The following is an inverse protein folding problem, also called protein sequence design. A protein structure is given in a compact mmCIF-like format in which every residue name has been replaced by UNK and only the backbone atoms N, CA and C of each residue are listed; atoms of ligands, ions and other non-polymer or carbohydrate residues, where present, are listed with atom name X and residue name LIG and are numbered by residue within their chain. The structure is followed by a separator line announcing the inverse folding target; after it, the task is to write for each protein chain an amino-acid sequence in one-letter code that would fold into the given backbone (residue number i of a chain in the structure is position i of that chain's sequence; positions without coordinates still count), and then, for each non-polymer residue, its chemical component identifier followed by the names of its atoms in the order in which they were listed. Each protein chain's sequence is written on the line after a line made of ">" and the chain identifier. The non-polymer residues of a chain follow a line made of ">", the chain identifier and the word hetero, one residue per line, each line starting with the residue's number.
data_IF_467479838203
#
_entry.id   IF_467479838203
#
_cell.length_a   1.000
_cell.length_b   1.000
_cell.length_c   1.000
_cell.angle_alpha   90.00
_cell.angle_beta   90.00
_cell.angle_gamma   90.00
#
_symmetry.space_group_name_H-M   'P 1'
#
loop_
_entity.id
_entity.type
_entity.pdbx_description
1 polymer ?
#
# COMPACT_ATOMS: atom_id res chain seq x y z
N UNK A 1 -29.99 -4.05 -3.07
CA UNK A 1 -29.36 -2.35 -3.54
C UNK A 1 -28.13 -2.16 -3.07
N UNK A 2 -27.24 -1.92 -3.49
CA UNK A 2 -26.02 -1.39 -3.00
C UNK A 2 -26.44 -0.29 -2.23
N UNK A 3 -25.55 -0.37 -0.89
CA UNK A 3 -25.35 0.92 0.11
C UNK A 3 -24.40 2.05 -0.86
N UNK A 4 -24.65 3.11 -0.57
CA UNK A 4 -23.90 4.73 -1.41
C UNK A 4 -22.66 4.65 -0.90
N UNK A 5 -22.27 4.15 0.16
CA UNK A 5 -20.84 3.94 0.97
C UNK A 5 -19.96 2.71 0.07
N UNK A 6 -20.60 1.61 0.14
CA UNK A 6 -20.24 0.18 -0.72
C UNK A 6 -19.60 0.89 -1.97
N UNK A 7 -20.53 1.70 -2.87
CA UNK A 7 -20.32 1.94 -4.04
C UNK A 7 -19.06 3.16 -4.59
N UNK A 8 -18.83 4.23 -3.11
CA UNK A 8 -17.89 5.15 -3.19
C UNK A 8 -16.46 4.02 -3.14
N UNK A 9 -16.46 3.47 -1.69
CA UNK A 9 -15.24 2.68 -1.49
C UNK A 9 -14.66 1.79 -3.15
N UNK A 10 -15.91 1.34 -3.95
CA UNK A 10 -15.34 0.37 -4.60
C UNK A 10 -14.73 1.51 -5.72
N UNK A 11 -15.11 2.49 -6.38
CA UNK A 11 -14.97 3.19 -6.91
C UNK A 11 -13.75 3.82 -6.79
N UNK A 12 -13.09 4.60 -5.67
CA UNK A 12 -12.17 4.62 -4.82
C UNK A 12 -11.00 3.54 -5.41
N UNK A 13 -11.09 2.14 -5.19
CA UNK A 13 -10.04 1.39 -5.07
C UNK A 13 -10.19 1.06 -7.05
N UNK A 14 -11.54 1.32 -7.92
CA UNK A 14 -10.96 1.02 -9.34
C UNK A 14 -10.03 1.96 -9.58
N UNK A 15 -10.16 3.75 -9.30
CA UNK A 15 -8.92 4.59 -9.45
C UNK A 15 -7.50 4.62 -9.95
N UNK A 16 -7.02 3.17 -8.76
CA UNK A 16 -5.83 3.11 -9.03
C UNK A 16 -5.83 2.38 -10.32
N UNK A 17 -4.63 2.42 -11.12
CA UNK A 17 -4.57 1.85 -12.42
C UNK A 17 -2.99 2.21 -12.66
N UNK A 18 -2.16 0.72 -12.98
CA UNK A 18 -0.98 0.88 -13.69
C UNK A 18 -0.70 0.47 -14.86
N UNK A 19 -0.10 0.82 -15.40
CA UNK A 19 -0.15 0.25 -16.94
C UNK A 19 0.62 -0.80 -17.24
N UNK A 20 0.35 -1.79 -17.41
CA UNK A 20 0.92 -3.56 -17.33
C UNK A 20 1.99 -3.52 -18.12
N UNK A 21 2.38 -2.43 -19.15
CA UNK A 21 3.15 -2.47 -19.94
C UNK A 21 4.77 -1.80 -19.55
N UNK A 22 4.53 -0.85 -18.37
CA UNK A 22 5.48 0.12 -18.31
C UNK A 22 6.59 -0.49 -18.33
N UNK A 23 7.52 -1.78 -17.61
CA UNK A 23 8.65 -2.01 -17.68
C UNK A 23 8.38 -3.06 -19.16
N UNK A 24 7.80 -3.40 -19.88
CA UNK A 24 7.79 -4.49 -20.71
C UNK A 24 8.85 -4.01 -21.70
N UNK A 25 9.34 -4.87 -22.30
CA UNK A 25 10.71 -5.00 -23.23
C UNK A 25 10.23 -6.08 -24.28
N UNK A 26 9.52 -5.92 -25.56
CA UNK A 26 9.23 -6.43 -26.20
C UNK A 26 10.73 -7.30 -27.50
N UNK A 27 11.00 -8.47 -27.41
CA UNK A 27 11.11 -8.62 -28.91
C UNK A 27 10.83 -8.80 -29.67
N UNK A 28 10.82 -8.14 -31.13
CA UNK A 28 10.03 -8.67 -31.85
C UNK A 28 8.15 -8.06 -31.53
N UNK A 29 7.35 -9.10 -32.16
CA UNK A 29 6.13 -8.83 -32.35
C UNK A 29 5.29 -9.27 -30.83
N UNK A 30 6.11 -10.31 -30.26
CA UNK A 30 5.03 -11.53 -29.82
C UNK A 30 5.82 -12.25 -28.23
N UNK A 31 7.51 -11.51 -27.83
CA UNK A 31 8.40 -12.10 -27.02
C UNK A 31 8.53 -10.92 -26.11
N UNK A 32 8.29 -11.16 -24.76
CA UNK A 32 8.67 -10.27 -23.82
C UNK A 32 10.12 -10.76 -23.22
N UNK A 33 11.10 -9.92 -22.75
CA UNK A 33 12.43 -10.03 -22.10
C UNK A 33 11.89 -9.77 -20.17
N UNK A 34 12.00 -11.16 -20.01
CA UNK A 34 11.74 -11.51 -18.35
C UNK A 34 12.40 -11.11 -17.44
N UNK A 35 13.86 -10.30 -17.82
CA UNK A 35 14.93 -10.20 -17.00
C UNK A 35 16.36 -10.18 -18.10
N UNK A 36 17.76 -9.31 -17.18
CA UNK A 36 19.03 -10.08 -18.19
C UNK A 36 19.55 -9.55 -16.79
N UNK A 37 20.55 -10.57 -16.66
CA UNK A 37 21.64 -10.21 -15.69
C UNK A 37 23.34 -9.78 -16.57
N UNK A 38 23.27 -8.11 -16.61
CA UNK A 38 24.24 -7.77 -16.79
C UNK A 38 25.29 -7.12 -15.98
N UNK A 39 26.61 -7.58 -16.18
CA UNK A 39 27.98 -6.71 -15.53
C UNK A 39 28.41 -5.62 -15.72
N UNK A 40 28.45 -4.85 -17.20
CA UNK A 40 28.90 -4.45 -18.18
C UNK A 40 28.34 -3.18 -18.37
N UNK A 41 26.43 -3.05 -18.38
CA UNK A 41 26.00 -2.10 -18.44
C UNK A 41 25.27 -2.20 -17.31
N UNK A 42 25.55 -1.06 -15.99
CA UNK A 42 24.53 -0.91 -14.92
C UNK A 42 23.39 -0.23 -14.63
N UNK A 43 22.86 0.58 -16.13
CA UNK A 43 21.33 1.08 -16.24
C UNK A 43 20.84 0.42 -16.87
N UNK A 44 21.36 -0.80 -17.75
CA UNK A 44 20.23 -1.83 -18.18
C UNK A 44 19.86 -2.72 -17.09
N UNK A 45 20.89 -3.28 -16.53
CA UNK A 45 20.43 -4.04 -15.10
C UNK A 45 19.27 -3.28 -14.23
N UNK A 46 19.64 -2.24 -13.80
CA UNK A 46 18.73 -1.19 -13.10
C UNK A 46 17.27 -1.33 -13.51
N UNK A 47 17.49 -1.08 -15.07
CA UNK A 47 15.92 -1.21 -15.45
C UNK A 47 15.64 -2.51 -15.34
N UNK A 48 15.68 -3.43 -15.29
CA UNK A 48 15.41 -4.62 -15.44
C UNK A 48 15.18 -5.33 -13.50
N UNK A 49 15.57 -4.69 -13.11
CA UNK A 49 15.78 -4.17 -11.38
C UNK A 49 14.22 -3.66 -10.90
N UNK A 50 14.33 -2.48 -12.04
CA UNK A 50 12.77 -1.87 -11.85
C UNK A 50 11.45 -3.20 -12.10
N UNK A 51 11.12 -3.21 -13.27
CA UNK A 51 10.55 -4.26 -13.55
C UNK A 51 10.61 -5.12 -12.77
N UNK A 52 11.12 -5.72 -12.47
CA UNK A 52 10.88 -7.15 -11.17
C UNK A 52 9.75 -6.49 -10.30
N UNK A 53 10.24 -5.28 -9.20
CA UNK A 53 9.43 -4.91 -8.36
C UNK A 53 8.24 -4.33 -9.19
N UNK A 54 8.27 -3.67 -10.24
CA UNK A 54 7.27 -3.42 -10.77
C UNK A 54 5.93 -4.58 -11.10
N UNK A 55 6.51 -5.88 -11.41
CA UNK A 55 5.56 -6.74 -11.65
C UNK A 55 5.23 -7.20 -10.37
N UNK A 56 6.03 -7.31 -9.54
CA UNK A 56 5.62 -7.29 -7.66
C UNK A 56 4.36 -6.12 -7.66
N UNK A 57 4.75 -4.99 -7.86
CA UNK A 57 3.37 -4.16 -8.06
C UNK A 57 2.04 -4.19 -8.61
N UNK A 58 2.48 -5.27 -9.64
CA UNK A 58 0.92 -5.28 -10.13
C UNK A 58 0.10 -6.63 -9.85
N UNK A 59 1.28 -7.95 -9.40
CA UNK A 59 0.46 -8.64 -8.87
C UNK A 59 -0.05 -8.34 -7.21
N UNK A 60 0.54 -7.21 -6.37
CA UNK A 60 -0.36 -7.00 -5.32
C UNK A 60 -1.69 -6.02 -5.56
N UNK A 61 -1.08 -5.57 -6.49
CA UNK A 61 -2.28 -4.36 -6.74
C UNK A 61 -3.79 -5.43 -6.90
N UNK A 62 -3.82 -6.56 -7.73
CA UNK A 62 -4.48 -7.15 -8.38
C UNK A 62 -4.98 -7.32 -6.83
N UNK A 63 -4.15 -8.56 -6.21
CA UNK A 63 -4.72 -9.37 -4.91
C UNK A 63 -4.73 -8.38 -3.73
N UNK A 64 -4.79 -6.91 -3.55
CA UNK A 64 -5.49 -6.10 -3.03
C UNK A 64 -7.02 -5.54 -3.25
N UNK A 65 -6.97 -5.13 -4.45
CA UNK A 65 -8.22 -4.68 -5.16
C UNK A 65 -8.86 -6.08 -5.22
N UNK A 66 -8.96 -7.35 -5.00
CA UNK A 66 -9.83 -8.19 -4.87
C UNK A 66 -9.60 -8.72 -3.13
N UNK A 67 -9.29 -8.28 -2.36
CA UNK A 67 -9.13 -8.15 -0.87
C UNK A 67 -10.05 -7.00 -0.75
N UNK A 68 -10.17 -6.26 -1.04
CA UNK A 68 -11.07 -4.45 -0.94
C UNK A 68 -12.19 -5.25 -1.81
N UNK A 69 -12.84 -5.59 -2.62
CA UNK A 69 -13.81 -5.93 -3.44
C UNK A 69 -14.55 -6.76 -2.82
N UNK A 70 -13.56 -8.33 -2.13
CA UNK A 70 -14.59 -9.15 -1.08
C UNK A 70 -14.84 -8.43 -0.04
N UNK A 71 -13.79 -7.48 0.87
CA UNK A 71 -14.28 -6.68 2.20
C UNK A 71 -15.09 -5.95 2.14
N UNK A 72 -15.65 -5.44 1.20
CA UNK A 72 -16.54 -4.42 0.88
C UNK A 72 -18.03 -4.81 0.69
N UNK A 73 -18.16 -6.05 -0.09
CA UNK A 73 -19.43 -7.07 -0.05
C UNK A 73 -19.68 -7.00 1.10
N UNK A 74 -18.80 -8.51 1.82
CA UNK A 74 -19.21 -8.83 2.92
C UNK A 74 -19.44 -7.78 4.33
N UNK A 75 -18.83 -6.43 4.18
CA UNK A 75 -19.43 -5.35 4.70
C UNK A 75 -20.87 -5.08 5.02
N UNK A 76 -20.82 -4.68 3.66
CA UNK A 76 -22.27 -4.39 3.07
C UNK A 76 -23.48 -5.13 3.70
N UNK A 77 -23.29 -6.36 3.58
CA UNK A 77 -24.55 -7.67 4.02
C UNK A 77 -23.54 -7.73 5.64
N UNK A 78 -23.36 -6.77 6.60
CA UNK A 78 -23.20 -7.20 8.08
C UNK A 78 -24.18 -6.43 8.46
N UNK A 79 -25.17 -6.74 9.80
CA UNK A 79 -26.22 -5.70 10.08
C UNK A 79 -25.36 -5.19 11.02
N UNK A 80 -25.38 -3.72 10.31
CA UNK A 80 -24.43 -2.29 11.05
C UNK A 80 -25.33 -1.75 12.15
N UNK A 81 -26.35 -1.90 11.80
CA UNK A 81 -27.42 -1.47 12.97
C UNK A 81 -27.41 -1.92 14.67
N UNK A 82 -27.22 -3.27 14.27
CA UNK A 82 -26.92 -3.85 15.18
C UNK A 82 -25.60 -3.91 15.87
N UNK A 83 -24.23 -3.48 15.42
CA UNK A 83 -23.40 -3.38 15.40
C UNK A 83 -23.01 -3.14 16.96
N UNK A 84 -22.10 -4.19 17.80
CA UNK A 84 -21.96 -4.03 19.06
C UNK A 84 -20.50 -4.36 18.65
N UNK A 85 -19.63 -3.16 19.76
CA UNK A 85 -17.90 -3.56 20.00
C UNK A 85 -17.32 -4.56 20.78
N UNK A 86 -18.38 -5.26 21.48
CA UNK A 86 -17.69 -5.94 22.47
C UNK A 86 -18.62 -7.45 21.59
N UNK A 87 -19.23 -7.48 21.00
CA UNK A 87 -19.66 -8.51 20.90
C UNK A 87 -18.49 -9.68 20.17
N UNK A 88 -18.51 -10.71 19.79
CA UNK A 88 -17.75 -11.41 18.36
C UNK A 88 -18.33 -10.83 17.09
N UNK A 89 -17.91 -10.82 15.91
CA UNK A 89 -17.94 -10.58 15.04
C UNK A 89 -19.44 -11.67 14.15
N UNK A 90 -20.34 -10.85 13.64
CA UNK A 90 -20.63 -11.92 12.86
C UNK A 90 -19.73 -12.94 11.82
N UNK A 91 -20.75 -14.41 11.22
CA UNK A 91 -19.87 -14.73 10.35
C UNK A 91 -19.64 -14.15 9.10
N UNK A 92 -20.52 -12.85 8.35
CA UNK A 92 -20.24 -12.23 7.32
C UNK A 92 -19.13 -11.38 7.57
N UNK A 93 -19.37 -10.33 9.00
CA UNK A 93 -18.01 -9.65 9.62
C UNK A 93 -16.76 -10.49 9.68
N UNK A 94 -16.71 -11.09 10.30
CA UNK A 94 -15.72 -11.94 10.48
C UNK A 94 -14.79 -12.39 8.74
N UNK A 95 -15.76 -12.76 7.82
CA UNK A 95 -15.24 -12.90 6.21
C UNK A 95 -14.70 -11.32 5.82
N UNK A 96 -15.72 -10.67 6.20
CA UNK A 96 -15.08 -9.15 5.78
C UNK A 96 -13.62 -8.76 6.26
N UNK A 97 -13.61 -9.05 7.49
CA UNK A 97 -12.75 -8.60 8.31
C UNK A 97 -11.45 -9.86 7.95
N UNK A 98 -11.53 -10.58 7.14
CA UNK A 98 -10.35 -11.73 6.64
C UNK A 98 -9.92 -11.01 5.02
N UNK A 99 -10.43 -10.76 4.88
CA UNK A 99 -10.52 -10.25 3.33
C UNK A 99 -9.43 -8.40 3.67
N UNK A 100 -10.25 -7.71 4.38
CA UNK A 100 -9.53 -6.41 5.32
C UNK A 100 -7.94 -6.39 5.41
N UNK A 101 -8.00 -7.40 6.28
CA UNK A 101 -6.91 -7.70 7.10
C UNK A 101 -5.36 -8.58 5.95
N UNK A 102 -6.15 -9.12 4.99
CA UNK A 102 -5.39 -9.29 3.96
C UNK A 102 -5.06 -8.04 2.82
N UNK A 103 -5.94 -6.86 3.03
CA UNK A 103 -5.51 -5.95 2.12
C UNK A 103 -4.61 -5.18 2.83
N UNK A 104 -4.93 -4.86 4.58
CA UNK A 104 -3.74 -4.59 5.58
C UNK A 104 -2.62 -4.42 4.58
N UNK A 105 -1.98 -5.93 5.10
CA UNK A 105 -0.34 -6.56 5.31
C UNK A 105 -0.28 -6.26 3.58
N UNK A 106 -0.95 -6.33 2.64
CA UNK A 106 -0.68 -6.15 1.43
C UNK A 106 -0.43 -4.62 1.11
N UNK A 107 -0.89 -3.80 1.36
CA UNK A 107 -0.89 -2.24 1.12
C UNK A 107 0.14 -1.54 2.16
N UNK A 108 0.66 -2.72 3.42
CA UNK A 108 1.98 -2.21 4.25
C UNK A 108 3.32 -2.78 3.41
N UNK A 109 3.44 -3.79 2.66
CA UNK A 109 4.04 -4.21 1.64
C UNK A 109 4.45 -3.22 0.10
N UNK A 110 3.29 -2.59 0.10
CA UNK A 110 3.12 -1.48 -1.37
C UNK A 110 4.21 -0.32 -0.57
N UNK A 111 4.20 -0.04 0.72
CA UNK A 111 5.01 1.21 1.25
C UNK A 111 6.67 0.61 1.17
N UNK A 112 6.67 -0.31 1.22
CA UNK A 112 8.32 -0.66 1.04
C UNK A 112 8.52 -1.18 -0.29
N UNK A 113 7.65 -1.96 -1.40
CA UNK A 113 8.19 -1.11 -2.57
C UNK A 113 8.11 0.09 -3.40
N UNK A 114 7.62 0.85 -2.45
CA UNK A 114 7.93 2.30 -2.90
C UNK A 114 9.22 2.81 -2.46
N UNK A 115 9.57 2.33 -1.00
CA UNK A 115 10.87 2.31 -0.43
C UNK A 115 11.70 1.34 -1.39
N UNK A 116 11.85 0.40 -1.86
CA UNK A 116 12.59 -0.08 -3.04
C UNK A 116 12.90 0.31 -4.48
N UNK A 117 12.00 1.07 -4.69
CA UNK A 117 12.08 2.10 -5.76
C UNK A 117 12.79 3.30 -5.57
N UNK A 118 12.46 4.00 -4.64
CA UNK A 118 13.41 5.00 -4.26
C UNK A 118 14.93 4.86 -3.78
N UNK A 119 15.43 3.54 -3.21
CA UNK A 119 16.45 3.40 -3.02
C UNK A 119 17.38 3.14 -4.16
N UNK A 120 16.73 1.98 -5.13
CA UNK A 120 17.68 2.22 -6.43
C UNK A 120 17.41 3.13 -7.40
N UNK A 121 16.20 4.40 -7.59
CA UNK A 121 16.42 5.70 -8.30
C UNK A 121 17.18 6.72 -7.25
N UNK A 122 17.65 6.87 -6.17
CA UNK A 122 18.42 7.75 -5.65
C UNK A 122 19.89 7.05 -5.64
N UNK A 123 20.05 6.03 -5.96
CA UNK A 123 21.24 5.01 -5.47
C UNK A 123 21.78 4.87 -4.35
N UNK A 124 20.92 4.44 -3.14
CA UNK A 124 21.22 4.51 -1.97
C UNK A 124 22.17 3.46 -1.32
N UNK A 125 21.86 1.86 -2.54
CA UNK A 125 22.29 0.92 -2.08
C UNK A 125 22.48 0.41 -0.93
N UNK A 126 21.34 0.84 -0.36
CA UNK A 126 20.97 -0.11 1.14
C UNK A 126 20.52 -1.66 0.47
N UNK A 127 21.04 -2.62 0.64
CA UNK A 127 20.46 -4.34 0.37
C UNK A 127 18.68 -4.73 0.82
N UNK A 128 18.03 -4.74 -0.17
CA UNK A 128 16.80 -4.52 -0.68
C UNK A 128 16.15 -5.70 0.59
N UNK A 129 17.00 -6.42 1.35
CA UNK A 129 15.86 -7.18 2.83
C UNK A 129 16.21 -6.22 3.93
N UNK A 130 16.47 -5.15 3.76
CA UNK A 130 17.16 -4.08 5.01
C UNK A 130 16.70 -2.93 4.60
N UNK A 131 15.53 -2.75 3.49
CA UNK A 131 15.00 -1.51 2.90
C UNK A 131 13.52 -0.97 4.01
N UNK A 132 13.14 -0.64 4.51
CA UNK A 132 12.51 -0.23 5.59
C UNK A 132 11.95 1.11 5.39
N UNK A 133 10.36 1.43 4.90
CA UNK A 133 10.05 2.75 4.28
C UNK A 133 10.39 3.89 5.57
N UNK A 134 9.58 3.54 6.92
CA UNK A 134 10.08 4.34 7.50
C UNK A 134 11.02 5.22 7.73
N UNK A 135 12.61 4.31 7.90
CA UNK A 135 13.88 4.41 7.99
C UNK A 135 14.15 5.44 6.81
N UNK A 136 13.89 5.02 5.57
CA UNK A 136 14.14 5.25 4.21
C UNK A 136 14.20 6.78 3.98
N UNK A 137 12.75 7.11 4.19
CA UNK A 137 12.17 8.30 4.15
C UNK A 137 12.75 9.22 4.99
N UNK A 138 12.68 8.74 6.26
CA UNK A 138 13.10 9.38 7.54
C UNK A 138 14.36 10.04 7.06
N UNK A 139 15.38 9.07 6.93
CA UNK A 139 16.89 9.41 6.18
C UNK A 139 16.73 10.43 5.15
N UNK A 140 15.93 10.38 4.49
CA UNK A 140 16.48 10.95 2.55
C UNK A 140 15.78 12.92 2.80
N UNK A 141 14.52 12.62 3.45
CA UNK A 141 13.91 14.03 3.85
C UNK A 141 14.94 15.36 4.84
N UNK A 142 15.91 14.39 5.63
CA UNK A 142 16.88 15.37 6.17
C UNK A 142 18.57 15.14 5.67
N UNK A 143 19.14 16.09 6.10
CA UNK A 143 20.71 16.04 6.22
C UNK A 143 20.84 17.53 5.04
N UNK A 144 22.11 17.74 4.71
CA UNK A 144 22.68 18.82 3.52
C UNK A 144 21.67 18.37 2.58
N UNK A 145 21.50 17.85 1.55
CA UNK A 145 20.78 17.71 0.60
C UNK A 145 19.27 16.78 1.13
N UNK A 146 18.19 17.75 1.06
CA UNK A 146 16.76 17.03 1.69
C UNK A 146 16.31 16.44 -0.27
N UNK A 147 15.87 15.36 0.24
CA UNK A 147 14.84 15.07 -0.90
C UNK A 147 13.57 15.56 -0.89
N UNK A 148 12.76 16.18 -2.03
CA UNK A 148 11.80 16.64 -1.66
C UNK A 148 10.28 15.45 -1.88
N UNK A 149 10.71 14.40 -2.50
CA UNK A 149 10.01 13.59 -2.21
C UNK A 149 10.31 12.40 -1.01
N UNK A 150 10.91 12.49 -0.72
CA UNK A 150 11.34 11.50 1.00
C UNK A 150 10.74 12.52 1.68
N UNK A 151 10.67 13.75 1.66
CA UNK A 151 9.96 14.65 2.64
C UNK A 151 8.71 14.92 1.98
N UNK A 152 7.63 14.43 1.41
CA UNK A 152 6.57 14.17 1.17
C UNK A 152 5.48 13.02 1.77
N UNK A 153 6.74 11.81 1.36
CA UNK A 153 5.83 10.48 1.94
C UNK A 153 6.30 10.64 3.32
N UNK A 154 7.19 11.26 3.98
CA UNK A 154 7.28 11.36 4.82
C UNK A 154 6.31 11.82 5.88
N UNK A 155 6.52 12.90 5.33
CA UNK A 155 4.97 14.04 6.17
C UNK A 155 3.79 12.64 6.37
N UNK A 156 3.17 12.48 5.15
CA UNK A 156 2.21 11.82 5.04
C UNK A 156 2.48 10.64 6.04
N UNK A 157 3.18 9.96 6.01
CA UNK A 157 3.64 8.53 7.19
C UNK A 157 3.65 8.92 8.85
N UNK A 158 4.05 10.45 9.10
CA UNK A 158 3.91 11.08 10.22
C UNK A 158 2.58 11.93 10.48
N UNK A 159 1.51 11.55 9.60
CA UNK A 159 0.54 12.78 9.54
C UNK A 159 -0.20 12.36 11.09
N UNK A 160 -0.88 13.36 11.73
CA UNK A 160 -1.39 13.78 13.04
C UNK A 160 -2.86 12.77 12.54
N UNK A 161 -3.61 12.10 13.21
CA UNK A 161 -4.55 11.54 13.14
C UNK A 161 -5.88 12.63 13.38
N UNK A 162 -6.79 12.58 12.52
CA UNK A 162 -7.76 13.38 11.97
C UNK A 162 -8.79 13.36 10.74
N UNK A 163 -9.90 13.31 11.32
CA UNK A 163 -11.57 12.45 10.78
C UNK A 163 -11.89 13.57 10.54
N UNK A 164 -11.00 15.15 10.85
CA UNK A 164 -12.30 16.14 10.44
C UNK A 164 -12.05 16.93 9.02
N UNK A 165 -11.21 16.29 7.93
CA UNK A 165 -10.66 16.32 6.54
C UNK A 165 -11.29 15.62 5.64
N UNK A 166 -11.36 15.42 4.58
CA UNK A 166 -11.86 14.47 3.59
C UNK A 166 -10.81 14.82 2.19
N UNK A 167 -9.81 13.37 2.14
CA UNK A 167 -9.69 12.28 2.93
C UNK A 167 -8.88 12.39 4.27
N UNK A 168 -9.38 11.38 5.25
CA UNK A 168 -9.04 11.40 6.56
C UNK A 168 -7.59 11.49 6.73
N UNK A 169 -7.04 12.12 8.02
CA UNK A 169 -5.19 12.25 8.14
C UNK A 169 -5.09 11.06 8.89
N UNK A 170 -3.51 10.79 8.96
CA UNK A 170 -3.54 9.97 9.60
C UNK A 170 -3.50 8.28 9.44
N UNK A 171 -3.61 7.86 8.01
CA UNK A 171 -4.23 6.92 7.66
C UNK A 171 -3.35 5.92 7.72
N UNK A 172 -1.92 5.88 6.96
CA UNK A 172 -0.57 5.07 7.35
C UNK A 172 -0.42 4.90 8.54
N UNK A 173 -0.50 6.17 9.65
CA UNK A 173 -0.11 5.41 11.19
C UNK A 173 -1.38 4.65 11.83
N UNK A 174 -2.73 4.66 10.93
CA UNK A 174 -3.50 3.76 12.04
C UNK A 174 -3.72 2.83 11.19
N UNK A 175 -3.61 2.26 9.77
CA UNK A 175 -2.94 0.67 9.16
C UNK A 175 -2.06 0.11 10.14
N UNK A 176 -0.66 1.19 10.01
CA UNK A 176 0.28 0.30 10.64
C UNK A 176 0.24 0.06 11.78
N UNK A 177 -0.42 0.65 13.13
CA UNK A 177 -0.93 0.39 13.94
C UNK A 177 -1.85 -1.14 14.44
N UNK A 178 -2.84 -0.92 13.14
CA UNK A 178 -3.65 -2.01 13.25
C UNK A 178 -2.84 -3.28 12.93
N UNK A 179 -2.41 -3.36 12.16
CA UNK A 179 -1.21 -4.20 11.53
C UNK A 179 -0.09 -4.78 12.44
N UNK A 180 0.78 -3.77 13.37
CA UNK A 180 1.29 -4.32 14.53
C UNK A 180 0.75 -4.54 15.63
N UNK A 181 -0.44 -4.58 16.25
CA UNK A 181 -1.11 -5.11 16.82
C UNK A 181 -1.09 -6.37 17.01
N UNK A 182 -1.76 -6.90 15.85
CA UNK A 182 -1.89 -8.68 14.71
C UNK A 182 -0.60 -8.71 15.02
N UNK A 183 0.32 -8.26 14.73
CA UNK A 183 1.96 -9.07 14.94
C UNK A 183 2.46 -9.38 16.62
N UNK A 184 2.20 -8.14 17.10
CA UNK A 184 2.79 -7.87 18.72
C UNK A 184 2.26 -8.03 19.69
N UNK A 185 0.65 -7.89 19.76
CA UNK A 185 -0.43 -8.05 20.54
C UNK A 185 -1.53 -8.61 20.85
N UNK A 186 -2.85 -8.13 20.24
CA UNK A 186 -3.86 -8.69 19.77
C UNK A 186 -4.37 -8.28 18.47
N UNK A 187 -5.55 -9.01 18.53
CA UNK A 187 -6.12 -8.61 17.00
C UNK A 187 -6.84 -7.73 17.31
N UNK A 188 -6.80 -6.85 16.52
CA UNK A 188 -8.23 -5.17 16.60
C UNK A 188 -9.19 -5.43 16.38
N UNK A 189 -9.39 -7.44 15.75
CA UNK A 189 -10.63 -7.27 15.27
C UNK A 189 -11.74 -8.02 16.16
N UNK A 190 -10.99 -8.20 17.34
CA UNK A 190 -11.87 -9.06 18.54
C UNK A 190 -11.57 -7.52 20.05
N UNK A 191 -12.40 -7.12 20.47
CA UNK A 191 -12.20 -6.88 21.97
C UNK A 191 -11.83 -7.28 22.87
N UNK A 192 -10.66 -6.60 23.31
CA UNK A 192 -9.96 -7.53 24.76
C UNK A 192 -10.00 -6.19 25.61
N UNK A 193 -10.17 -6.38 27.05
CA UNK A 193 -9.23 -5.75 28.39
C UNK A 193 -8.84 -6.45 29.09
N UNK A 194 -7.43 -6.40 29.11
CA UNK A 194 -6.57 -6.54 29.94
C UNK A 194 -5.56 -6.26 30.43
N UNK A 195 -4.83 -6.59 30.95
CA UNK A 195 -3.06 -5.95 31.49
C UNK A 195 -2.48 -5.96 30.65
N UNK A 196 -2.37 -6.74 29.01
CA UNK A 196 -1.83 -6.92 27.91
C UNK A 196 -2.44 -5.90 26.81
N UNK A 197 -3.71 -5.93 26.60
CA UNK A 197 -4.20 -4.67 25.83
C UNK A 197 -5.61 -4.38 26.27
N UNK A 198 -5.88 -3.15 26.05
CA UNK A 198 -6.87 -2.52 26.07
C UNK A 198 -7.22 -2.05 24.46
N UNK A 199 -8.45 -2.84 23.57
CA UNK A 199 -8.90 -2.79 22.64
C UNK A 199 -10.17 -2.93 21.97
N UNK A 200 -11.20 -1.93 22.06
CA UNK A 200 -12.67 -2.07 21.22
C UNK A 200 -12.64 -1.94 19.82
N UNK A 201 -12.64 -3.27 19.58
CA UNK A 201 -13.41 -3.22 18.09
C UNK A 201 -14.14 -2.60 17.38
N UNK A 202 -13.40 -1.82 16.00
CA UNK A 202 -13.77 -1.07 15.26
C UNK A 202 -15.11 -1.75 14.17
N UNK A 203 -15.95 -0.37 13.99
CA UNK A 203 -16.88 -0.61 12.50
C UNK A 203 -16.19 -1.14 11.77
N UNK A 204 -16.29 -2.25 10.43
CA UNK A 204 -15.05 -2.65 9.30
C UNK A 204 -15.22 -1.47 8.45
N UNK A 205 -16.05 -0.95 8.46
CA UNK A 205 -16.44 -0.07 7.09
C UNK A 205 -15.39 1.47 7.77
N UNK A 206 -14.98 1.79 8.99
CA UNK A 206 -14.04 2.69 9.47
C UNK A 206 -12.66 2.39 9.10
N UNK A 207 -12.18 1.24 9.48
CA UNK A 207 -11.28 0.18 9.29
C UNK A 207 -10.70 0.26 7.23
N UNK A 208 -12.08 -0.22 6.96
CA UNK A 208 -12.03 -0.30 5.40
C UNK A 208 -11.91 1.31 4.68
N UNK A 209 -12.13 2.12 5.15
CA UNK A 209 -11.41 3.67 4.67
C UNK A 209 -10.61 4.03 4.53
N UNK A 210 -9.77 4.11 5.88
CA UNK A 210 -8.59 3.88 6.46
C UNK A 210 -7.62 3.18 5.64
N UNK A 211 -7.91 1.84 5.15
CA UNK A 211 -6.78 1.35 4.51
C UNK A 211 -7.30 1.49 3.19
N UNK A 212 -8.34 1.55 2.59
CA UNK A 212 -8.37 2.24 1.36
C UNK A 212 -7.85 3.31 0.90
N UNK A 213 -7.58 4.82 2.03
CA UNK A 213 -7.19 5.88 1.56
C UNK A 213 -5.74 5.86 1.80
N UNK A 214 -4.81 4.82 2.54
CA UNK A 214 -3.73 4.99 2.88
C UNK A 214 -3.46 3.94 1.06
N UNK A 215 -3.98 3.22 1.03
CA UNK A 215 -3.57 2.00 -0.26
C UNK A 215 -3.55 3.25 -1.41
N UNK A 216 -4.64 4.32 -1.57
CA UNK A 216 -4.64 5.11 -2.58
C UNK A 216 -3.19 6.11 -2.47
N UNK A 217 -2.69 6.52 -1.49
CA UNK A 217 -1.91 7.49 -0.72
C UNK A 217 -0.31 7.30 -1.39
N UNK A 218 0.05 5.47 -1.34
CA UNK A 218 0.44 5.22 -1.47
C UNK A 218 0.91 4.09 -2.79
N UNK A 219 -0.17 4.25 -3.38
CA UNK A 219 -0.44 4.19 -5.34
C UNK A 219 0.15 5.69 -5.58
N UNK A 220 -0.99 6.83 -5.51
CA UNK A 220 0.07 7.72 -5.87
C UNK A 220 1.48 8.25 -5.68
N UNK A 221 2.20 7.98 -4.65
CA UNK A 221 3.50 7.94 -4.85
C UNK A 221 4.09 6.96 -5.69
N UNK A 222 3.95 5.90 -5.63
CA UNK A 222 4.37 4.90 -6.64
C UNK A 222 4.30 5.54 -7.78
N UNK A 223 2.88 5.93 -8.71
CA UNK A 223 2.82 6.80 -9.72
C UNK A 223 4.03 7.61 -9.59
N UNK A 224 4.08 8.54 -8.94
CA UNK A 224 4.87 10.11 -9.28
C UNK A 224 6.22 9.18 -9.55
N UNK A 225 7.01 8.03 -8.70
CA UNK A 225 8.29 8.01 -8.75
C UNK A 225 8.43 6.90 -10.13
N UNK A 226 7.49 6.08 -10.75
CA UNK A 226 7.68 5.55 -11.74
C UNK A 226 7.49 6.04 -13.18
N UNK A 227 6.75 6.94 -12.84
CA UNK A 227 6.93 8.27 -14.43
C UNK A 227 8.04 8.53 -14.13
N UNK A 228 8.99 8.99 -13.05
CA UNK A 228 9.84 9.81 -12.89
C UNK A 228 10.94 9.41 -13.34
N UNK A 229 11.12 7.61 -13.07
CA UNK A 229 11.84 6.91 -13.87
C UNK A 229 11.75 6.85 -15.04
N UNK A 230 10.55 6.44 -15.58
CA UNK A 230 10.04 6.17 -16.64
C UNK A 230 10.63 7.28 -18.03
N UNK A 231 10.94 8.54 -17.38
CA UNK A 231 11.21 9.54 -18.11
C UNK A 231 12.71 9.49 -18.13
N UNK A 232 13.46 9.30 -16.78
CA UNK A 232 14.89 9.19 -17.14
C UNK A 232 15.39 8.40 -18.07
N UNK A 233 14.63 7.12 -18.82
CA UNK A 233 14.89 6.25 -19.69
C UNK A 233 14.47 6.58 -21.14
N UNK A 234 13.00 7.14 -20.80
CA UNK A 234 12.79 7.82 -22.69
C UNK A 234 14.63 8.86 -23.08
N UNK A 235 14.12 10.20 -21.77
CA UNK A 235 15.98 10.60 -21.98
C UNK A 235 16.87 9.83 -22.67
N UNK A 236 17.45 9.00 -21.96
CA UNK A 236 18.43 7.99 -22.18
C UNK A 236 18.66 7.42 -23.70
N UNK A 237 17.09 7.36 -24.45
CA UNK A 237 17.20 6.90 -26.14
C UNK A 237 17.48 4.84 -25.69
N UNK A 238 16.84 4.68 -24.70
CA UNK A 238 16.97 3.17 -24.39
C UNK A 238 16.04 2.67 -24.83
#
# INVERSE_FOLDING_TARGET
>A
MRSETAEIFQNLVKSVQYDENAFTVWYGNEKILVGAFIHDQPEIQRFFDYATIYHTLLDLDRKIKTSFQMAIEFAEDADFDHWNPISPPSERESTAIYYLENAIFRTMVLWDLLAQFFNLKEKIDKPFDKVYSAQIFHDAQQGKRPNPFAKEVYAYMTQEDSSETEPWEGNHGYVREFRDKMIHRSTPTLSSISNFSFELRMPVAYTLKRTIEDYIQVSYFLHEIITNILQDYEMLNI
#
